data_IF_493585156955
#
_entry.id   IF_493585156955
#
_cell.length_a   1.000
_cell.length_b   1.000
_cell.length_c   1.000
_cell.angle_alpha   90.00
_cell.angle_beta   90.00
_cell.angle_gamma   90.00
#
_symmetry.space_group_name_H-M   'P 1'
#
loop_
_entity.id
_entity.type
_entity.pdbx_description
1 polymer ?
#
# COMPACT_ATOMS: atom_id res chain seq x y z
N UNK A 1 -0.55 46.77 -4.43
CA UNK A 1 0.09 46.19 -5.13
C UNK A 1 -0.05 45.26 -6.24
N UNK A 2 -0.02 44.75 -7.41
CA UNK A 2 -0.35 43.87 -8.24
C UNK A 2 -0.01 42.54 -8.22
N UNK A 3 -1.18 41.44 -7.68
CA UNK A 3 0.03 40.30 -7.21
C UNK A 3 1.02 39.68 -8.56
N UNK A 4 2.06 39.47 -8.26
CA UNK A 4 3.24 39.08 -9.08
C UNK A 4 2.55 37.50 -9.43
N UNK A 5 2.74 37.46 -10.79
CA UNK A 5 2.29 35.88 -11.73
C UNK A 5 3.45 34.88 -11.26
N UNK A 6 2.99 33.81 -10.68
CA UNK A 6 3.49 32.58 -9.58
C UNK A 6 4.77 32.16 -10.63
N UNK A 7 5.72 31.59 -10.54
CA UNK A 7 7.07 31.55 -10.58
C UNK A 7 7.37 30.03 -10.68
N UNK A 8 7.11 29.71 -9.17
CA UNK A 8 7.51 28.33 -8.66
C UNK A 8 6.58 27.54 -9.46
N UNK A 9 6.50 26.17 -9.44
CA UNK A 9 5.37 24.82 -10.07
C UNK A 9 4.23 24.77 -9.22
N UNK A 10 5.46 24.96 -7.71
CA UNK A 10 4.08 25.04 -6.49
C UNK A 10 3.08 25.86 -6.58
N UNK A 11 3.47 27.33 -6.92
CA UNK A 11 2.72 28.76 -6.78
C UNK A 11 1.53 28.60 -8.01
N UNK A 12 2.37 28.14 -9.13
CA UNK A 12 1.24 27.74 -10.39
C UNK A 12 -0.10 27.03 -10.21
N UNK A 13 0.60 26.07 -9.83
CA UNK A 13 -0.83 24.53 -9.21
C UNK A 13 -1.75 25.49 -8.39
N UNK A 14 -0.56 25.90 -7.03
CA UNK A 14 -2.09 26.95 -6.44
C UNK A 14 -2.43 27.65 -6.62
N UNK A 15 -2.17 28.73 -7.76
CA UNK A 15 -3.08 29.52 -8.25
C UNK A 15 -3.81 29.05 -9.76
N UNK A 16 -3.86 27.58 -9.86
CA UNK A 16 -4.89 27.08 -10.95
C UNK A 16 -5.75 26.62 -10.47
N UNK A 17 -5.62 25.96 -8.70
CA UNK A 17 -6.60 25.80 -7.74
C UNK A 17 -7.54 26.70 -7.42
N UNK A 18 -7.09 27.85 -7.34
CA UNK A 18 -7.52 29.44 -6.68
C UNK A 18 -8.85 29.46 -8.34
N UNK A 19 -8.17 29.70 -9.24
CA UNK A 19 -8.90 30.05 -10.77
C UNK A 19 -9.86 29.09 -11.22
N UNK A 20 -9.84 27.82 -10.53
CA UNK A 20 -10.83 26.72 -10.91
C UNK A 20 -12.14 26.87 -10.16
N UNK A 21 -11.88 27.04 -8.33
CA UNK A 21 -12.79 27.39 -7.60
C UNK A 21 -13.47 28.65 -8.01
N UNK A 22 -12.57 30.20 -8.55
CA UNK A 22 -13.57 31.20 -9.31
C UNK A 22 -14.80 31.01 -10.66
N UNK A 23 -14.15 29.90 -11.22
CA UNK A 23 -14.93 29.47 -12.16
C UNK A 23 -16.47 29.07 -11.37
N UNK A 24 -16.07 28.31 -10.54
CA UNK A 24 -17.45 27.15 -10.02
C UNK A 24 -18.26 28.36 -8.89
N UNK A 25 -17.65 29.50 -8.55
CA UNK A 25 -18.30 30.25 -7.84
C UNK A 25 -19.57 31.18 -8.22
N UNK A 26 -20.83 31.05 -8.24
CA UNK A 26 -21.84 31.38 -8.19
C UNK A 26 -21.97 33.53 -8.59
N UNK A 27 -20.88 34.09 -6.92
CA UNK A 27 -21.13 35.50 -6.87
C UNK A 27 -19.27 36.03 -7.48
N UNK A 28 -18.84 35.01 -8.20
CA UNK A 28 -18.05 35.52 -9.54
C UNK A 28 -18.79 36.15 -10.76
N UNK A 29 -18.00 37.70 -11.14
CA UNK A 29 -18.46 37.98 -12.30
C UNK A 29 -18.29 37.22 -13.96
N UNK A 30 -18.63 37.50 -14.48
CA UNK A 30 -18.40 36.82 -15.76
C UNK A 30 -17.27 37.05 -16.44
N UNK A 31 -16.63 38.49 -16.57
CA UNK A 31 -15.75 38.99 -16.68
C UNK A 31 -14.65 38.55 -15.57
N UNK A 32 -14.47 38.30 -15.19
CA UNK A 32 -13.37 37.50 -14.03
C UNK A 32 -13.31 36.51 -13.74
N UNK A 33 -14.66 35.41 -14.45
CA UNK A 33 -14.52 34.01 -14.79
C UNK A 33 -13.53 34.37 -16.30
N UNK A 34 -13.94 34.89 -16.80
CA UNK A 34 -13.42 35.15 -18.43
C UNK A 34 -11.47 35.03 -18.32
N UNK A 35 -11.27 36.31 -17.22
CA UNK A 35 -9.85 36.76 -16.37
C UNK A 35 -9.67 35.15 -16.33
N UNK A 36 -10.07 34.04 -15.10
CA UNK A 36 -9.76 33.24 -14.31
C UNK A 36 -9.43 31.91 -15.59
N UNK A 37 -9.95 31.77 -16.59
CA UNK A 37 -9.82 30.93 -17.76
C UNK A 37 -8.42 31.62 -18.31
N UNK A 38 -8.25 32.62 -19.06
CA UNK A 38 -7.27 33.17 -19.44
C UNK A 38 -5.96 32.81 -18.44
N UNK A 39 -5.66 33.02 -17.31
CA UNK A 39 -5.13 33.04 -16.52
C UNK A 39 -4.81 31.04 -16.07
N UNK A 40 -5.94 30.28 -16.03
CA UNK A 40 -5.18 28.69 -15.83
C UNK A 40 -4.96 28.51 -17.60
N UNK A 41 -5.20 28.65 -18.65
CA UNK A 41 -4.04 28.56 -19.56
C UNK A 41 -2.63 29.42 -19.79
N UNK A 42 -2.34 30.62 -19.61
CA UNK A 42 -0.95 31.15 -19.02
C UNK A 42 -0.08 30.15 -17.76
N UNK A 43 -1.46 29.77 -16.75
CA UNK A 43 -0.27 28.70 -15.76
C UNK A 43 -0.01 27.39 -16.02
N UNK A 44 -0.38 26.98 -17.28
CA UNK A 44 -0.20 25.58 -17.77
C UNK A 44 0.18 24.72 -16.70
N UNK A 45 -0.59 24.18 -15.70
CA UNK A 45 -1.11 23.56 -14.50
C UNK A 45 -0.13 21.81 -14.50
N UNK A 46 -0.34 21.34 -15.94
CA UNK A 46 0.22 20.18 -16.13
C UNK A 46 1.47 20.30 -16.12
N UNK A 47 2.16 21.25 -16.85
CA UNK A 47 3.43 21.11 -17.42
C UNK A 47 4.09 21.45 -15.88
N UNK A 48 3.53 22.10 -15.06
CA UNK A 48 3.87 22.87 -13.63
C UNK A 48 3.81 21.21 -12.30
N UNK A 49 2.97 20.44 -12.95
CA UNK A 49 2.68 18.84 -12.31
C UNK A 49 3.88 18.09 -12.87
N UNK A 50 4.03 18.10 -13.84
CA UNK A 50 5.25 17.36 -14.26
C UNK A 50 6.94 17.75 -13.59
N UNK A 51 6.94 19.04 -13.95
CA UNK A 51 8.41 19.57 -13.31
C UNK A 51 8.58 19.23 -11.95
N UNK A 52 7.40 19.20 -11.09
CA UNK A 52 7.53 19.11 -10.05
C UNK A 52 7.80 17.34 -9.93
N UNK A 53 6.87 16.64 -10.20
CA UNK A 53 7.51 15.36 -10.33
C UNK A 53 8.61 14.76 -10.77
N UNK A 54 9.31 15.54 -11.44
CA UNK A 54 11.20 15.64 -12.01
C UNK A 54 11.86 15.58 -10.46
N UNK A 55 11.48 16.71 -9.82
CA UNK A 55 12.40 17.89 -8.95
C UNK A 55 12.40 16.79 -7.80
N UNK A 56 10.90 16.24 -7.23
CA UNK A 56 10.75 15.28 -6.29
C UNK A 56 11.21 13.82 -6.00
N UNK A 57 12.75 13.09 -6.05
CA UNK A 57 12.52 12.12 -5.57
C UNK A 57 11.73 11.99 -4.02
N UNK A 58 10.43 11.89 -4.46
CA UNK A 58 9.70 11.14 -3.43
C UNK A 58 8.92 9.97 -4.13
N UNK A 59 9.22 8.78 -3.99
CA UNK A 59 8.59 7.60 -4.21
C UNK A 59 7.55 7.48 -2.97
N UNK A 60 6.08 7.95 -4.17
CA UNK A 60 5.03 7.95 -2.94
C UNK A 60 4.57 6.54 -2.92
N UNK A 61 4.42 6.66 -1.54
CA UNK A 61 3.69 5.45 -0.54
C UNK A 61 2.59 4.92 -1.44
N UNK A 62 1.87 4.86 -2.71
CA UNK A 62 1.02 4.79 -3.55
C UNK A 62 1.48 3.31 -4.39
N UNK A 63 0.57 2.41 -3.55
CA UNK A 63 0.53 0.94 -3.98
C UNK A 63 0.79 1.44 -5.35
N UNK A 64 1.68 0.47 -6.44
CA UNK A 64 1.97 0.59 -7.46
C UNK A 64 1.00 0.58 -8.97
N UNK A 65 0.24 1.40 -9.33
CA UNK A 65 -0.87 1.24 -10.29
C UNK A 65 0.07 0.51 -11.05
N UNK A 66 -0.55 -1.02 -11.79
CA UNK A 66 0.20 -2.13 -12.44
C UNK A 66 -0.23 -1.26 -14.06
N UNK A 67 1.41 -0.39 -14.13
CA UNK A 67 1.85 -0.01 -15.46
C UNK A 67 0.92 -0.59 -17.03
N UNK A 68 0.48 0.58 -17.81
CA UNK A 68 -0.18 -0.18 -18.63
C UNK A 68 0.81 -0.45 -19.99
N UNK A 69 2.29 -0.68 -19.57
CA UNK A 69 3.22 -0.87 -20.53
C UNK A 69 4.05 -2.53 -19.44
N UNK A 70 3.46 -3.15 -20.37
CA UNK A 70 3.36 -4.53 -20.12
C UNK A 70 5.07 -5.21 -19.07
N UNK A 71 4.98 -4.91 -17.97
CA UNK A 71 6.01 -6.03 -16.82
C UNK A 71 5.32 -7.22 -16.32
N UNK A 72 5.62 -7.43 -17.16
CA UNK A 72 5.55 -9.00 -17.27
C UNK A 72 6.41 -9.64 -15.81
N UNK A 73 6.15 -9.10 -15.04
CA UNK A 73 6.98 -9.66 -13.68
C UNK A 73 5.86 -10.25 -13.22
N UNK A 74 6.76 -12.38 -12.77
CA UNK A 74 5.74 -13.20 -12.24
C UNK A 74 5.49 -13.21 -10.94
N UNK A 75 4.19 -13.42 -10.93
CA UNK A 75 3.17 -12.98 -9.55
C UNK A 75 3.57 -13.60 -8.78
N UNK A 76 4.11 -12.56 -7.68
CA UNK A 76 4.80 -13.78 -6.51
C UNK A 76 4.07 -14.33 -5.82
N UNK A 77 4.68 -15.53 -4.69
CA UNK A 77 3.46 -15.76 -3.91
C UNK A 77 2.80 -15.26 -3.25
N UNK A 78 3.64 -14.37 -2.35
CA UNK A 78 2.81 -13.16 -1.10
C UNK A 78 1.34 -12.56 -2.53
N UNK A 79 1.39 -12.19 -3.43
CA UNK A 79 1.07 -11.57 -4.27
C UNK A 79 -0.43 -12.68 -4.62
N UNK A 80 -0.02 -14.00 -5.10
CA UNK A 80 -1.40 -14.87 -5.26
C UNK A 80 -2.10 -14.77 -3.82
N UNK A 81 -1.06 -15.23 -2.65
CA UNK A 81 -2.33 -15.16 -1.52
C UNK A 81 -2.46 -13.75 -0.98
N UNK A 82 -2.08 -12.73 -1.43
CA UNK A 82 -2.85 -11.04 -1.11
C UNK A 82 -4.25 -11.72 -1.91
N UNK A 83 -4.08 -11.97 -3.13
CA UNK A 83 -5.11 -11.92 -4.26
C UNK A 83 -6.24 -12.59 -3.53
N UNK A 84 -6.27 -13.66 -3.28
CA UNK A 84 -7.15 -14.57 -2.64
C UNK A 84 -7.85 -14.46 -2.01
N UNK A 85 -7.25 -13.42 -0.50
CA UNK A 85 -7.38 -12.54 0.74
C UNK A 85 -8.33 -11.59 -0.13
N UNK A 86 -8.19 -11.17 -0.89
CA UNK A 86 -9.11 -9.94 -1.50
C UNK A 86 -10.43 -10.65 -2.35
N UNK A 87 -10.07 -11.13 -3.00
CA UNK A 87 -11.39 -12.14 -3.41
C UNK A 87 -12.26 -12.76 -2.16
N UNK A 88 -11.70 -13.38 -1.20
CA UNK A 88 -12.57 -13.72 -0.34
C UNK A 88 -12.90 -12.99 1.06
N UNK A 89 -12.80 -11.57 0.70
CA UNK A 89 -13.33 -10.52 1.21
C UNK A 89 -14.41 -9.87 0.16
N UNK A 90 -14.33 -9.82 -0.82
CA UNK A 90 -15.53 -9.61 -1.62
C UNK A 90 -16.63 -10.07 -1.74
N UNK A 91 -16.38 -11.93 -1.97
CA UNK A 91 -17.73 -12.66 -1.65
C UNK A 91 -18.27 -12.04 -0.17
N UNK A 92 -18.00 -11.86 1.33
CA UNK A 92 -18.18 -11.53 2.10
C UNK A 92 -18.92 -10.44 2.71
N UNK A 93 -18.09 -9.53 1.38
CA UNK A 93 -18.97 -7.86 1.63
C UNK A 93 -20.40 -7.73 1.26
N UNK A 94 -21.26 -7.52 1.92
CA UNK A 94 -22.42 -7.18 1.53
C UNK A 94 -22.77 -6.04 0.59
N UNK A 95 -22.04 -4.87 0.18
CA UNK A 95 -21.89 -3.84 -0.50
C UNK A 95 -21.16 -4.89 -2.17
N UNK A 96 -20.75 -5.88 -2.55
CA UNK A 96 -20.31 -6.09 -3.49
C UNK A 96 -21.28 -6.94 -4.15
N UNK A 97 -21.39 -6.41 -5.67
CA UNK A 97 -22.45 -7.34 -7.17
C UNK A 97 -22.53 -8.68 -6.69
N UNK A 98 -23.55 -9.42 -6.67
CA UNK A 98 -23.74 -10.40 -7.71
C UNK A 98 -23.04 -10.74 -8.39
N UNK A 99 -22.37 -10.08 -9.27
CA UNK A 99 -21.73 -9.90 -11.10
C UNK A 99 -20.04 -10.14 -9.83
N UNK A 100 -19.88 -8.96 -9.22
CA UNK A 100 -18.39 -9.35 -8.48
C UNK A 100 -18.39 -10.40 -7.88
N UNK A 101 -19.12 -10.84 -6.96
CA UNK A 101 -19.16 -11.92 -6.10
C UNK A 101 -18.71 -13.51 -7.20
N UNK A 102 -19.43 -13.30 -7.92
CA UNK A 102 -19.64 -14.72 -9.72
C UNK A 102 -17.98 -14.73 -9.65
N UNK A 103 -17.73 -13.31 -10.20
CA UNK A 103 -16.20 -12.76 -10.77
C UNK A 103 -15.16 -13.53 -9.63
N UNK A 104 -15.40 -13.08 -8.46
CA UNK A 104 -14.54 -13.66 -6.96
C UNK A 104 -14.00 -14.47 -7.20
N UNK A 105 -15.09 -15.63 -7.27
CA UNK A 105 -15.17 -17.46 -6.83
C UNK A 105 -14.67 -17.66 -8.57
N UNK A 106 -14.41 -17.51 -9.45
CA UNK A 106 -14.16 -17.95 -10.07
C UNK A 106 -12.24 -17.65 -10.04
N UNK A 107 -11.59 -16.69 -10.53
CA UNK A 107 -10.80 -15.91 -9.51
C UNK A 107 -9.96 -16.91 -8.60
N UNK A 108 -10.92 -17.14 -7.50
CA UNK A 108 -10.51 -18.03 -6.76
C UNK A 108 -9.90 -19.29 -6.65
N UNK A 109 -10.77 -19.82 -8.04
CA UNK A 109 -10.64 -21.23 -8.31
C UNK A 109 -9.26 -21.40 -9.43
N UNK A 110 -9.38 -20.08 -10.21
CA UNK A 110 -7.95 -20.16 -10.61
C UNK A 110 -6.60 -19.91 -9.71
N UNK A 111 -6.59 -19.10 -8.65
CA UNK A 111 -5.81 -18.99 -7.76
C UNK A 111 -5.73 -19.67 -6.50
N UNK A 112 -4.20 -20.98 -6.90
CA UNK A 112 -4.34 -22.01 -5.80
C UNK A 112 -3.45 -21.01 -4.96
N UNK A 113 -4.21 -20.83 -3.73
CA UNK A 113 -3.62 -19.99 -2.51
C UNK A 113 -3.13 -20.63 -1.42
N UNK A 114 -3.78 -21.89 -1.80
CA UNK A 114 -3.49 -23.35 -0.78
C UNK A 114 -1.54 -23.57 -0.86
N UNK A 115 -1.33 -23.97 -2.40
CA UNK A 115 0.10 -24.12 -3.02
C UNK A 115 0.67 -23.04 -2.83
N UNK A 116 0.54 -21.98 -2.63
CA UNK A 116 1.40 -20.64 -2.65
C UNK A 116 1.21 -20.40 -1.32
N UNK A 117 0.65 -20.86 -0.33
CA UNK A 117 1.00 -20.08 1.19
C UNK A 117 2.16 -21.48 1.67
N UNK A 118 1.72 -23.22 1.22
CA UNK A 118 2.67 -23.79 1.59
C UNK A 118 4.08 -23.91 1.04
N UNK A 119 4.17 -23.03 -0.34
CA UNK A 119 5.55 -22.70 -1.02
C UNK A 119 5.95 -21.84 -0.19
N UNK A 120 5.53 -20.90 0.40
CA UNK A 120 6.01 -19.89 1.24
C UNK A 120 6.62 -19.52 2.83
N UNK A 121 5.92 -20.87 2.97
CA UNK A 121 6.13 -21.32 4.32
C UNK A 121 7.54 -22.31 4.10
N UNK A 122 7.59 -23.08 3.28
CA UNK A 122 8.81 -23.74 2.72
C UNK A 122 9.61 -23.16 2.29
N UNK A 123 9.90 -21.98 1.79
CA UNK A 123 10.91 -20.65 1.44
C UNK A 123 11.08 -20.28 2.75
N UNK A 124 10.42 -19.75 3.44
CA UNK A 124 10.70 -19.45 4.60
C UNK A 124 11.22 -19.93 6.28
N UNK A 125 11.32 -21.66 5.78
CA UNK A 125 12.17 -22.37 6.19
C UNK A 125 13.46 -21.81 6.58
N UNK A 126 13.93 -20.52 6.05
CA UNK A 126 14.82 -19.58 6.46
C UNK A 126 15.14 -19.65 7.92
N UNK A 127 16.66 -19.88 8.06
CA UNK A 127 16.85 -20.02 9.77
C UNK A 127 16.25 -18.44 10.69
N UNK A 128 15.29 -18.95 11.50
CA UNK A 128 14.41 -17.52 11.84
C UNK A 128 15.48 -17.08 13.36
N UNK A 129 15.77 -15.82 13.01
CA UNK A 129 16.90 -15.06 14.19
C UNK A 129 16.99 -15.81 15.20
N UNK A 130 17.97 -16.44 16.10
CA UNK A 130 17.90 -17.64 17.29
C UNK A 130 17.30 -16.04 18.66
N UNK A 131 17.63 -15.14 18.12
CA UNK A 131 17.18 -13.87 19.29
C UNK A 131 16.09 -13.67 19.52
N UNK A 132 15.63 -13.31 18.28
CA UNK A 132 14.57 -13.01 18.17
C UNK A 132 13.31 -14.21 18.36
N UNK A 133 13.66 -15.27 18.24
CA UNK A 133 12.63 -16.57 18.47
C UNK A 133 13.07 -16.51 19.84
N UNK A 134 14.55 -16.30 20.65
CA UNK A 134 14.31 -16.45 22.53
C UNK A 134 13.56 -15.26 22.67
N UNK A 135 13.66 -14.55 22.28
CA UNK A 135 12.81 -13.26 23.41
C UNK A 135 10.98 -13.19 23.16
N UNK A 136 10.87 -13.68 21.80
CA UNK A 136 9.16 -14.39 21.52
C UNK A 136 8.84 -15.56 22.62
N UNK A 137 9.57 -16.15 23.43
CA UNK A 137 9.79 -17.87 24.16
C UNK A 137 9.60 -17.03 25.12
N UNK A 138 10.58 -16.19 25.75
CA UNK A 138 10.30 -15.06 26.58
C UNK A 138 9.22 -14.75 26.96
N UNK A 139 9.02 -13.71 26.12
CA UNK A 139 7.58 -12.92 26.11
C UNK A 139 6.46 -14.26 26.34
N UNK A 140 5.95 -15.33 25.71
CA UNK A 140 5.47 -16.23 26.30
C UNK A 140 5.45 -17.36 27.20
N UNK A 141 6.35 -17.18 27.92
CA UNK A 141 6.64 -17.58 29.71
C UNK A 141 5.71 -16.56 30.31
N UNK A 142 5.99 -15.32 30.22
CA UNK A 142 5.05 -14.05 31.07
C UNK A 142 4.39 -13.68 30.83
N UNK A 143 3.22 -14.29 29.55
CA UNK A 143 1.90 -13.87 28.96
C UNK A 143 0.69 -15.06 29.98
N UNK A 144 0.33 -13.71 30.74
CA UNK A 144 -0.82 -14.58 31.78
C UNK A 144 -2.05 -15.33 30.87
N UNK A 145 -1.76 -14.83 29.17
CA UNK A 145 -3.23 -15.87 28.66
C UNK A 145 -2.36 -16.82 27.73
N UNK A 146 -1.05 -17.44 28.10
CA UNK A 146 -0.69 -18.83 27.55
C UNK A 146 -1.42 -20.18 28.80
N UNK A 147 -1.70 -20.68 28.14
CA UNK A 147 -1.57 -21.88 28.91
C UNK A 147 -0.28 -22.31 29.16
N UNK A 148 -0.40 -22.84 30.78
CA UNK A 148 0.36 -23.76 31.26
C UNK A 148 1.50 -24.77 30.64
N UNK A 149 0.84 -25.63 29.47
CA UNK A 149 1.38 -25.82 28.42
C UNK A 149 2.22 -25.37 27.59
N UNK A 150 1.67 -23.80 27.24
CA UNK A 150 2.35 -22.99 26.50
C UNK A 150 3.64 -22.51 26.95
N UNK A 151 3.87 -22.47 28.52
CA UNK A 151 5.06 -21.86 29.15
C UNK A 151 6.03 -23.10 29.42
N UNK A 152 5.54 -24.39 29.80
CA UNK A 152 6.60 -25.32 29.84
C UNK A 152 7.15 -25.74 28.45
N UNK A 153 6.24 -25.37 26.90
CA UNK A 153 6.88 -25.93 25.53
C UNK A 153 7.95 -24.72 25.82
N UNK A 154 7.63 -23.43 26.00
CA UNK A 154 8.42 -22.43 25.32
C UNK A 154 10.01 -22.25 26.41
N UNK A 155 9.62 -22.62 27.89
CA UNK A 155 10.90 -22.92 28.45
C UNK A 155 11.57 -24.35 27.86
N UNK A 156 11.17 -25.61 27.20
CA UNK A 156 12.01 -26.20 26.84
C UNK A 156 12.92 -25.77 25.70
N UNK A 157 12.02 -24.99 24.64
CA UNK A 157 12.42 -24.51 23.16
C UNK A 157 13.68 -23.54 23.73
N UNK A 158 13.69 -22.95 24.77
CA UNK A 158 14.42 -22.03 25.16
C UNK A 158 15.86 -22.29 25.77
N UNK A 159 15.41 -23.46 26.26
CA UNK A 159 16.55 -24.33 27.06
C UNK A 159 17.74 -25.06 25.81
N UNK A 160 16.60 -25.20 24.21
CA UNK A 160 17.46 -26.02 23.38
C UNK A 160 18.34 -24.76 22.66
N UNK A 161 17.49 -23.40 22.42
CA UNK A 161 18.21 -23.07 21.45
C UNK A 161 19.54 -21.91 22.38
N UNK A 162 19.22 -21.77 23.45
CA UNK A 162 20.49 -21.45 24.23
C UNK A 162 21.56 -22.57 24.01
N UNK A 163 20.94 -23.96 24.31
CA UNK A 163 22.36 -25.21 24.31
C UNK A 163 22.87 -25.11 22.56
N UNK A 164 22.17 -24.64 22.05
CA UNK A 164 22.70 -24.84 20.41
C UNK A 164 23.95 -23.35 20.60
N UNK A 165 23.56 -22.39 21.38
CA UNK A 165 24.22 -21.09 21.22
C UNK A 165 25.20 -21.37 21.93
N UNK A 166 25.75 -22.36 22.69
CA UNK A 166 27.40 -22.53 23.46
C UNK A 166 27.60 -23.73 23.17
N UNK A 167 27.42 -24.28 21.68
CA UNK A 167 27.90 -25.52 21.28
C UNK A 167 28.82 -24.88 20.18
N UNK A 168 28.54 -23.54 19.62
CA UNK A 168 29.49 -22.81 18.69
C UNK A 168 30.51 -21.75 19.03
#
# INVERSE_FOLDING_TARGET
MPRKFPTSPEERINAARGYKAALHNEHVSNEAKEHAREMLNKLHEDEARLELSEESIHVPYHRQPRSLLGDERPITLQERINAARGYKAALRNPLVSAEGKEHAWNMLQEIDDEAARQELYHEQEKAKDPIRVAAGLKAAQKNPLVSEEGHQRAAEHLNEIESDSLAE
#
